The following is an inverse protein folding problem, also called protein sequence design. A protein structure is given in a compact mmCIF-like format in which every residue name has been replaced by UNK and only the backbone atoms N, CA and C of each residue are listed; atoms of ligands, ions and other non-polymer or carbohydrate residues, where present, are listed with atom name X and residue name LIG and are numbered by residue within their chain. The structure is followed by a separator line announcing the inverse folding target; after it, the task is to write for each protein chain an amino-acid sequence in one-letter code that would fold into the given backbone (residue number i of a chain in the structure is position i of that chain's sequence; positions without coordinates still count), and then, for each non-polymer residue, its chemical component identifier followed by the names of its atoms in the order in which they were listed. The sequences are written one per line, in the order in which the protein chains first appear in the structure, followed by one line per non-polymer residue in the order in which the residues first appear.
data_IF_158015681685
#
_entry.id   IF_158015681685
#
_cell.length_a   1.000
_cell.length_b   1.000
_cell.length_c   1.000
_cell.angle_alpha   90.00
_cell.angle_beta   90.00
_cell.angle_gamma   90.00
#
_symmetry.space_group_name_H-M   'P 1'
#
loop_
_entity.id
_entity.type
_entity.pdbx_description
1 polymer ?
#
# COMPACT_ATOMS: atom_id res chain seq x y z
N UNK A 1 39.48 -59.00 49.76
CA UNK A 1 41.25 -58.63 49.46
C UNK A 1 41.42 -57.57 48.27
N UNK A 2 41.82 -56.57 49.69
CA UNK A 2 43.20 -56.26 50.32
C UNK A 2 43.56 -55.15 48.93
N UNK A 3 44.04 -53.60 49.18
CA UNK A 3 44.58 -53.02 50.40
C UNK A 3 45.12 -52.12 50.08
N UNK A 4 45.43 -50.84 50.72
CA UNK A 4 46.03 -49.78 51.23
C UNK A 4 47.10 -49.21 49.87
N UNK A 5 47.59 -47.64 50.38
CA UNK A 5 47.62 -46.68 51.78
C UNK A 5 47.92 -45.91 51.14
N UNK A 6 47.49 -44.67 51.65
CA UNK A 6 48.38 -44.21 52.67
C UNK A 6 49.80 -43.23 52.23
N UNK A 7 50.14 -42.55 52.35
CA UNK A 7 50.82 -41.34 53.50
C UNK A 7 51.32 -39.76 52.82
N UNK A 8 50.84 -38.68 53.19
CA UNK A 8 51.27 -37.97 54.10
C UNK A 8 52.67 -37.46 53.57
N UNK A 9 53.44 -36.46 53.55
CA UNK A 9 53.21 -34.93 54.35
C UNK A 9 54.41 -34.16 53.99
N UNK A 10 53.58 -32.79 54.26
CA UNK A 10 54.57 -31.77 55.06
C UNK A 10 56.00 -31.18 53.96
N UNK A 11 56.24 -30.02 53.85
CA UNK A 11 56.53 -28.94 54.24
C UNK A 11 57.36 -27.36 53.50
N UNK A 12 56.66 -26.43 54.53
CA UNK A 12 56.41 -25.07 54.28
C UNK A 12 58.17 -24.92 53.19
N UNK A 13 57.92 -23.45 53.05
CA UNK A 13 58.01 -22.18 53.15
C UNK A 13 58.39 -21.49 51.62
N UNK A 14 57.96 -20.63 51.66
CA UNK A 14 58.17 -18.62 51.48
C UNK A 14 58.89 -18.22 50.33
N UNK A 15 57.93 -17.06 50.29
CA UNK A 15 58.25 -15.74 49.73
C UNK A 15 58.71 -15.71 48.57
N UNK A 16 57.75 -14.60 47.52
CA UNK A 16 58.54 -13.70 46.52
C UNK A 16 57.58 -13.44 45.84
N UNK A 17 57.14 -11.69 46.00
CA UNK A 17 56.05 -11.33 44.78
C UNK A 17 56.81 -11.28 43.62
N UNK A 18 55.48 -10.87 42.46
CA UNK A 18 55.41 -10.14 41.84
C UNK A 18 53.95 -10.27 41.06
N UNK A 19 53.69 -8.77 41.39
CA UNK A 19 52.35 -8.06 40.60
C UNK A 19 52.83 -8.58 39.21
N UNK A 20 51.68 -9.57 38.43
CA UNK A 20 51.50 -9.34 37.18
C UNK A 20 49.92 -8.82 36.37
N UNK A 21 50.80 -7.77 36.21
CA UNK A 21 48.85 -7.24 35.43
C UNK A 21 48.18 -7.98 34.55
N UNK A 22 47.19 -7.77 34.83
CA UNK A 22 45.97 -8.60 33.74
C UNK A 22 46.28 -8.26 32.39
N UNK A 23 46.85 -9.13 31.39
CA UNK A 23 46.47 -8.99 30.29
C UNK A 23 45.32 -8.66 29.30
N UNK A 24 45.29 -7.26 29.27
CA UNK A 24 44.25 -6.58 28.50
C UNK A 24 44.16 -7.90 26.84
N UNK A 25 43.38 -8.39 26.86
CA UNK A 25 42.76 -8.93 25.53
C UNK A 25 42.59 -7.52 24.52
N UNK A 26 43.09 -7.59 23.69
CA UNK A 26 42.81 -7.08 22.82
C UNK A 26 41.96 -7.45 21.63
N UNK A 27 41.20 -7.90 21.56
CA UNK A 27 40.30 -8.47 20.80
C UNK A 27 38.65 -8.47 21.18
N UNK A 28 38.03 -7.49 21.65
CA UNK A 28 36.76 -7.15 21.67
C UNK A 28 36.35 -5.68 20.27
N UNK A 29 36.04 -6.41 19.18
CA UNK A 29 35.57 -5.59 18.38
C UNK A 29 34.25 -4.97 18.71
N UNK A 30 34.49 -3.20 18.64
CA UNK A 30 33.19 -2.54 19.27
C UNK A 30 32.04 -2.87 18.41
N UNK A 31 31.04 -3.31 19.43
CA UNK A 31 29.89 -3.71 18.60
C UNK A 31 29.38 -2.10 18.55
N UNK A 32 29.45 -1.94 16.89
CA UNK A 32 28.36 -1.10 16.09
C UNK A 32 27.57 -0.86 16.61
N UNK A 33 27.30 0.42 17.43
CA UNK A 33 26.77 0.48 18.72
C UNK A 33 25.04 0.74 17.22
N UNK A 34 24.40 0.40 17.71
CA UNK A 34 22.81 0.76 16.93
C UNK A 34 22.19 1.89 17.28
N UNK A 35 21.76 2.79 16.07
CA UNK A 35 21.98 4.26 16.44
C UNK A 35 20.33 4.28 17.19
N UNK A 36 20.43 4.48 18.19
CA UNK A 36 19.32 4.72 18.44
C UNK A 36 17.71 6.16 18.02
N UNK A 37 17.70 5.81 16.79
CA UNK A 37 16.45 6.60 16.29
C UNK A 37 15.68 6.63 17.31
N UNK A 38 14.93 5.35 18.62
CA UNK A 38 13.41 6.60 18.51
C UNK A 38 14.07 7.05 20.25
N UNK A 39 15.04 7.48 20.76
CA UNK A 39 15.57 8.68 21.60
C UNK A 39 15.61 9.90 20.98
N UNK A 40 16.41 9.21 19.95
CA UNK A 40 16.72 11.03 19.09
C UNK A 40 15.24 11.28 18.49
N UNK A 41 14.42 10.70 17.65
CA UNK A 41 12.54 10.91 17.36
C UNK A 41 12.49 11.95 18.67
N UNK A 42 12.47 11.31 20.52
CA UNK A 42 11.35 11.74 21.05
C UNK A 42 12.32 13.08 21.68
N UNK A 43 13.52 13.58 21.73
CA UNK A 43 14.29 14.38 21.60
C UNK A 43 13.76 15.67 20.78
N UNK A 44 13.71 15.48 19.60
CA UNK A 44 13.15 16.57 18.46
C UNK A 44 11.52 16.45 18.89
N UNK A 45 10.71 15.59 18.70
CA UNK A 45 9.36 15.98 18.33
C UNK A 45 8.85 16.17 19.79
N UNK A 46 9.46 15.89 21.12
CA UNK A 46 8.82 15.96 22.46
C UNK A 46 7.78 14.73 22.66
N UNK A 47 7.62 14.02 22.13
CA UNK A 47 6.83 12.62 21.79
C UNK A 47 7.33 11.40 21.09
N UNK A 48 6.74 9.97 21.44
CA UNK A 48 7.42 9.01 20.23
C UNK A 48 6.86 9.35 19.05
N UNK A 49 8.15 8.77 18.79
CA UNK A 49 8.03 8.66 16.74
C UNK A 49 7.12 7.95 16.27
N UNK A 50 6.10 6.99 17.35
CA UNK A 50 5.02 5.71 16.90
C UNK A 50 3.94 6.65 16.47
N UNK A 51 3.57 7.77 17.26
CA UNK A 51 2.80 9.14 16.63
C UNK A 51 2.65 9.51 15.07
N UNK A 52 3.40 9.15 14.55
CA UNK A 52 3.90 9.92 13.38
C UNK A 52 3.69 8.42 12.74
N UNK A 53 3.18 7.45 12.99
CA UNK A 53 2.93 6.25 12.47
C UNK A 53 0.96 6.16 12.66
N UNK A 54 0.61 6.69 13.77
CA UNK A 54 -0.25 6.38 13.84
C UNK A 54 -1.19 7.55 13.56
N UNK A 55 -0.64 8.33 13.35
CA UNK A 55 -1.16 10.16 12.84
C UNK A 55 -1.17 9.68 11.31
N UNK A 56 -0.09 9.31 10.47
CA UNK A 56 -0.52 8.60 8.82
C UNK A 56 -1.43 7.82 8.59
N UNK A 57 -1.70 6.19 9.49
CA UNK A 57 -2.19 5.56 9.49
C UNK A 57 -4.12 5.80 9.89
N UNK A 58 -3.78 6.68 10.54
CA UNK A 58 -5.33 7.00 11.34
C UNK A 58 -6.23 8.37 9.98
N UNK A 59 -4.89 8.92 9.41
CA UNK A 59 -5.60 9.84 8.44
C UNK A 59 -5.87 8.61 7.10
N UNK A 60 -4.98 7.93 6.74
CA UNK A 60 -4.85 6.81 5.74
C UNK A 60 -6.49 5.82 5.86
N UNK A 61 -6.67 5.68 7.05
CA UNK A 61 -7.93 4.74 7.36
C UNK A 61 -9.47 5.75 8.01
N UNK A 62 -8.90 7.28 7.80
CA UNK A 62 -10.08 8.34 7.53
C UNK A 62 -10.49 8.11 6.56
N UNK A 63 -10.09 8.35 5.10
CA UNK A 63 -10.48 8.76 3.77
C UNK A 63 -10.44 7.15 3.04
N UNK A 64 -10.35 6.37 3.44
CA UNK A 64 -10.37 5.15 3.00
C UNK A 64 -11.89 4.83 2.76
N UNK A 65 -13.10 5.46 3.22
CA UNK A 65 -14.61 5.54 2.94
C UNK A 65 -14.31 5.93 1.02
N UNK A 66 -13.52 6.66 0.32
CA UNK A 66 -13.77 7.37 -0.75
C UNK A 66 -13.60 6.20 -1.67
N UNK A 67 -12.60 5.10 -1.55
CA UNK A 67 -12.71 4.03 -2.26
C UNK A 67 -13.60 2.72 -1.62
N UNK A 68 -13.73 2.57 -0.65
CA UNK A 68 -14.26 1.44 -0.15
C UNK A 68 -15.76 1.58 0.00
N UNK A 69 -16.44 2.51 0.68
CA UNK A 69 -18.12 2.99 0.85
C UNK A 69 -18.83 3.30 -0.20
N UNK A 70 -18.02 3.28 -1.34
CA UNK A 70 -18.74 3.75 -2.49
C UNK A 70 -20.00 2.82 -2.93
N UNK A 71 -19.70 1.08 -2.78
CA UNK A 71 -20.52 0.57 -3.54
C UNK A 71 -21.98 -0.03 -2.75
N UNK A 72 -22.09 0.47 -1.06
CA UNK A 72 -22.82 1.27 -0.15
C UNK A 72 -23.55 1.96 -0.14
N UNK A 73 -23.28 2.93 -0.90
CA UNK A 73 -24.00 4.21 -0.78
C UNK A 73 -24.53 4.65 -2.01
N UNK A 74 -23.89 4.10 -3.20
CA UNK A 74 -24.31 4.23 -4.42
C UNK A 74 -25.71 3.86 -4.79
N UNK A 75 -26.60 3.87 -4.21
CA UNK A 75 -27.97 2.88 -4.52
C UNK A 75 -29.14 4.10 -3.65
N UNK A 76 -28.87 4.20 -2.54
CA UNK A 76 -29.27 5.06 -1.73
C UNK A 76 -29.27 6.34 -2.61
N UNK A 77 -27.92 7.06 -2.95
CA UNK A 77 -28.07 8.11 -3.38
C UNK A 77 -28.58 8.01 -4.77
N UNK A 78 -28.71 6.71 -5.85
CA UNK A 78 -29.17 6.77 -7.05
C UNK A 78 -31.22 7.07 -6.85
N UNK A 79 -31.23 6.45 -6.33
CA UNK A 79 -32.90 6.07 -5.69
C UNK A 79 -33.26 7.44 -4.94
N UNK A 80 -32.59 8.63 -4.22
CA UNK A 80 -32.77 9.55 -3.98
C UNK A 80 -32.68 11.31 -4.98
N UNK A 81 -31.70 10.85 -5.88
CA UNK A 81 -31.37 11.58 -6.97
C UNK A 81 -32.42 11.84 -8.26
N UNK A 82 -33.02 10.88 -8.06
CA UNK A 82 -33.76 10.01 -9.25
C UNK A 82 -32.47 10.10 -10.48
N UNK A 83 -31.53 9.09 -10.48
CA UNK A 83 -30.20 9.05 -11.38
C UNK A 83 -29.79 7.49 -11.82
N UNK A 84 -29.67 7.93 -13.11
CA UNK A 84 -29.52 6.10 -13.13
C UNK A 84 -28.25 5.58 -13.09
N UNK A 85 -28.01 4.64 -12.49
CA UNK A 85 -26.59 3.90 -12.07
C UNK A 85 -25.44 3.63 -12.75
N UNK A 86 -25.63 4.17 -14.06
CA UNK A 86 -24.40 3.83 -14.66
C UNK A 86 -23.77 5.64 -14.94
N UNK A 87 -24.00 6.34 -14.57
CA UNK A 87 -24.25 8.01 -14.64
C UNK A 87 -22.90 7.93 -13.17
N UNK A 88 -23.82 7.39 -12.28
CA UNK A 88 -22.96 7.27 -10.88
C UNK A 88 -21.64 6.59 -10.95
N UNK A 89 -21.49 5.31 -11.85
CA UNK A 89 -20.34 4.46 -12.34
C UNK A 89 -18.91 6.06 -12.76
N UNK A 90 -19.91 7.33 -13.67
CA UNK A 90 -18.44 7.62 -13.73
C UNK A 90 -17.97 8.72 -12.56
N UNK A 91 -18.92 8.89 -11.48
CA UNK A 91 -18.74 9.55 -10.31
C UNK A 91 -17.46 9.00 -9.56
N UNK A 92 -17.45 7.79 -9.30
CA UNK A 92 -16.69 6.42 -9.15
C UNK A 92 -15.06 6.63 -10.26
N UNK A 93 -15.37 6.30 -11.35
CA UNK A 93 -14.43 7.24 -12.57
C UNK A 93 -13.45 8.12 -11.86
N UNK A 94 -14.11 9.65 -11.87
CA UNK A 94 -13.34 10.64 -11.52
C UNK A 94 -12.81 11.06 -10.14
N UNK A 95 -13.10 9.71 -9.10
CA UNK A 95 -12.49 9.78 -8.02
C UNK A 95 -11.82 9.14 -8.14
N UNK A 96 -11.15 7.89 -8.82
CA UNK A 96 -10.03 7.11 -9.31
C UNK A 96 -8.82 8.38 -10.06
N UNK A 97 -9.54 9.00 -10.81
CA UNK A 97 -8.95 10.04 -11.91
C UNK A 97 -8.05 11.17 -10.99
N UNK A 98 -8.93 11.94 -10.36
CA UNK A 98 -8.35 12.94 -9.33
C UNK A 98 -7.33 12.61 -8.09
N UNK A 99 -7.84 11.33 -7.28
CA UNK A 99 -7.02 10.90 -6.63
C UNK A 99 -6.02 10.04 -6.92
N UNK A 100 -5.18 9.76 -7.94
CA UNK A 100 -3.84 9.41 -8.76
C UNK A 100 -3.66 10.64 -9.24
N UNK A 101 -3.77 11.53 -9.98
CA UNK A 101 -3.24 12.71 -11.01
C UNK A 101 -3.19 13.48 -9.55
N UNK A 102 -4.01 14.02 -8.62
CA UNK A 102 -3.00 14.90 -7.29
C UNK A 102 -1.83 14.10 -6.60
N UNK A 103 -1.58 13.51 -6.55
CA UNK A 103 -0.66 12.47 -5.74
C UNK A 103 0.70 13.36 -6.44
N UNK A 104 1.12 13.41 -7.40
CA UNK A 104 2.17 14.22 -8.37
C UNK A 104 2.47 15.47 -7.69
N UNK A 105 1.66 16.51 -7.52
CA UNK A 105 2.15 17.55 -7.49
C UNK A 105 1.74 17.82 -5.62
N UNK A 106 0.79 17.01 -5.04
CA UNK A 106 1.26 17.08 -3.63
C UNK A 106 2.33 16.49 -3.14
N UNK A 107 2.83 15.59 -3.55
CA UNK A 107 4.45 14.83 -3.20
C UNK A 107 5.71 16.46 -3.66
N UNK A 108 5.52 16.96 -4.68
CA UNK A 108 6.17 18.33 -5.01
C UNK A 108 5.82 19.43 -4.14
N UNK A 109 4.99 19.76 -4.01
CA UNK A 109 4.79 20.29 -2.52
C UNK A 109 4.97 20.17 -1.57
N UNK A 110 5.09 18.88 -0.75
CA UNK A 110 5.24 18.21 0.52
C UNK A 110 7.25 18.42 0.37
N UNK A 111 7.64 17.94 -0.83
CA UNK A 111 9.10 18.03 -0.55
C UNK A 111 9.51 19.26 -0.59
N UNK A 112 8.89 20.81 -1.00
CA UNK A 112 9.07 21.46 -0.55
C UNK A 112 8.67 22.65 -0.12
N UNK A 113 7.53 22.59 0.76
CA UNK A 113 7.38 23.05 1.55
C UNK A 113 6.90 22.33 3.26
N UNK A 114 7.01 21.15 3.63
CA UNK A 114 6.88 20.36 4.54
C UNK A 114 5.18 20.05 3.80
N UNK A 115 5.04 19.07 5.10
CA UNK A 115 3.54 18.17 5.35
C UNK A 115 2.05 19.07 5.46
N UNK A 116 2.15 19.71 6.39
CA UNK A 116 1.51 20.62 7.59
C UNK A 116 0.67 21.34 6.74
N UNK A 117 0.55 22.50 5.64
CA UNK A 117 -0.31 23.19 4.70
C UNK A 117 -1.09 22.59 3.74
N UNK A 118 -0.10 21.67 3.09
CA UNK A 118 -0.80 20.58 2.10
C UNK A 118 -2.02 19.54 3.10
N UNK A 119 -1.41 18.85 4.22
CA UNK A 119 -2.53 17.95 4.98
C UNK A 119 -3.42 18.61 5.44
N UNK A 120 -3.16 20.09 6.23
CA UNK A 120 -4.84 21.12 6.11
C UNK A 120 -6.01 21.08 5.09
N UNK A 121 -4.82 21.20 4.23
CA UNK A 121 -5.32 21.68 2.62
C UNK A 121 -6.41 20.30 2.17
N UNK A 122 -5.68 18.88 2.48
CA UNK A 122 -6.38 17.38 2.59
C UNK A 122 -7.19 17.49 2.94
N UNK A 123 -7.48 17.67 4.59
CA UNK A 123 -8.53 18.01 5.24
C UNK A 123 -9.97 18.68 4.83
N UNK A 124 -9.60 19.78 4.57
CA UNK A 124 -10.77 20.35 3.71
C UNK A 124 -11.20 20.05 2.35
N UNK A 125 -10.76 19.20 1.58
CA UNK A 125 -11.00 18.56 0.36
C UNK A 125 -11.69 17.64 0.95
N UNK A 126 -10.85 16.71 1.65
CA UNK A 126 -11.80 15.18 1.78
C UNK A 126 -12.85 15.81 2.50
N UNK A 127 -12.50 15.95 3.64
CA UNK A 127 -13.74 16.27 4.64
C UNK A 127 -14.66 16.86 4.15
N UNK A 128 -14.85 18.19 3.55
CA UNK A 128 -15.49 18.85 2.71
C UNK A 128 -16.75 18.40 1.67
N UNK A 129 -15.52 17.67 0.99
CA UNK A 129 -15.85 16.51 -0.17
C UNK A 129 -17.25 15.91 0.47
N UNK A 130 -17.01 15.17 1.23
CA UNK A 130 -18.03 14.20 1.58
C UNK A 130 -18.95 15.00 2.51
N UNK A 131 -18.89 15.64 3.07
CA UNK A 131 -19.88 16.65 3.73
C UNK A 131 -20.70 17.58 2.33
N UNK A 132 -19.79 17.61 1.59
CA UNK A 132 -20.44 18.68 0.61
C UNK A 132 -21.87 17.63 -0.03
N UNK A 133 -21.42 16.41 -0.27
CA UNK A 133 -22.47 15.38 -0.79
C UNK A 133 -23.25 14.67 -0.38
N UNK A 134 -23.50 15.26 1.16
CA UNK A 134 -24.73 15.07 1.73
C UNK A 134 -25.78 16.25 1.19
N UNK A 135 -25.07 16.94 0.40
CA UNK A 135 -25.98 18.37 0.79
C UNK A 135 -26.24 18.11 -1.17
N UNK A 136 -25.38 17.46 -1.66
CA UNK A 136 -26.00 17.38 -3.71
C UNK A 136 -27.18 16.91 -3.89
N UNK A 137 -27.82 17.99 -5.15
CA UNK A 137 -28.88 17.36 -5.45
C UNK A 137 -28.96 17.39 -6.97
N UNK A 138 -27.63 17.57 -7.58
CA UNK A 138 -27.48 17.33 -8.93
C UNK A 138 -26.43 16.68 -8.94
N UNK A 139 -26.31 15.46 -10.62
CA UNK A 139 -24.84 14.75 -10.98
C UNK A 139 -24.21 15.66 -11.10
N UNK A 140 -23.79 16.96 -11.39
CA UNK A 140 -22.44 17.30 -11.72
C UNK A 140 -22.37 17.86 -10.18
N UNK A 141 -22.78 18.15 -9.37
CA UNK A 141 -22.48 18.22 -7.90
C UNK A 141 -21.72 16.80 -7.43
N UNK A 142 -22.38 15.74 -7.45
CA UNK A 142 -21.75 14.59 -7.29
C UNK A 142 -20.23 14.68 -8.25
N UNK A 143 -20.32 15.11 -9.09
CA UNK A 143 -18.59 15.03 -10.11
C UNK A 143 -17.69 15.77 -9.20
N UNK A 144 -18.30 17.01 -8.86
CA UNK A 144 -17.71 18.21 -8.69
C UNK A 144 -16.67 17.62 -6.96
N UNK A 145 -17.59 17.59 -5.49
CA UNK A 145 -17.50 17.38 -4.68
C UNK A 145 -16.56 15.94 -4.46
N UNK A 146 -16.91 14.84 -5.02
CA UNK A 146 -16.64 13.62 -5.01
C UNK A 146 -15.04 13.68 -5.59
N UNK A 147 -14.47 14.55 -6.85
CA UNK A 147 -13.73 14.58 -7.01
C UNK A 147 -12.80 15.66 -6.50
N UNK A 148 -12.74 17.25 -5.80
CA UNK A 148 -12.51 17.45 -5.09
C UNK A 148 -12.16 16.97 -3.99
N UNK A 149 -12.97 15.76 -2.92
CA UNK A 149 -12.71 15.03 -2.12
C UNK A 149 -11.23 14.33 -2.70
N UNK A 150 -11.34 13.82 -3.28
CA UNK A 150 -10.74 12.71 -3.95
C UNK A 150 -8.86 13.20 -4.49
N UNK A 151 -9.14 14.69 -4.10
CA UNK A 151 -7.75 15.43 -4.24
C UNK A 151 -7.39 15.25 -3.18
N UNK A 152 -8.00 15.45 -1.88
CA UNK A 152 -7.54 15.50 -0.65
C UNK A 152 -6.83 14.12 -0.55
N UNK A 153 -7.70 13.12 -0.30
CA UNK A 153 -7.63 11.64 -0.55
C UNK A 153 -5.98 10.98 -1.22
N UNK A 154 -6.01 12.02 -2.54
CA UNK A 154 -4.87 11.74 -2.77
C UNK A 154 -3.52 12.61 -2.28
N UNK A 155 -3.84 13.55 -1.88
CA UNK A 155 -2.80 14.59 -0.61
C UNK A 155 -2.23 13.65 0.47
N UNK A 156 -3.50 12.84 1.03
CA UNK A 156 -3.23 12.22 2.01
C UNK A 156 -2.49 10.84 1.72
N UNK A 157 -2.99 10.60 0.97
CA UNK A 157 -1.84 9.20 0.62
C UNK A 157 -0.71 9.06 0.34
N UNK A 158 -0.33 10.52 -0.74
CA UNK A 158 0.97 10.56 -0.64
C UNK A 158 1.68 11.71 0.52
N UNK A 159 1.53 11.83 1.60
CA UNK A 159 1.89 12.82 2.34
C UNK A 159 1.86 12.05 3.58
N UNK A 160 1.13 11.23 3.95
CA UNK A 160 1.08 10.65 5.15
C UNK A 160 2.10 9.63 5.45
N UNK A 161 1.82 8.46 4.33
CA UNK A 161 2.81 7.80 4.87
C UNK A 161 4.45 8.07 4.18
N UNK A 162 4.96 8.65 3.12
CA UNK A 162 6.45 9.51 3.04
C UNK A 162 6.75 10.48 4.09
N UNK A 163 6.00 11.00 5.15
CA UNK A 163 6.49 12.13 6.18
C UNK A 163 6.80 10.60 7.22
N UNK A 164 5.92 9.74 7.52
CA UNK A 164 5.73 8.45 9.03
C UNK A 164 6.92 8.14 8.64
N UNK A 165 7.49 7.43 7.04
CA UNK A 165 8.92 6.43 6.86
C UNK A 165 9.83 7.36 7.19
N UNK A 166 9.67 8.16 6.75
CA UNK A 166 10.98 9.58 7.51
C UNK A 166 11.97 9.09 9.23
N UNK A 167 10.56 9.18 9.84
CA UNK A 167 11.46 8.68 11.17
C UNK A 167 11.62 7.52 11.51
N UNK A 168 11.91 6.66 10.37
CA UNK A 168 11.62 5.01 10.49
C UNK A 168 12.66 4.31 9.40
N UNK A 169 13.54 4.85 9.27
CA UNK A 169 14.87 4.09 8.31
C UNK A 169 15.69 3.03 8.82
N UNK A 170 15.05 2.42 10.03
CA UNK A 170 14.95 1.11 10.61
C UNK A 170 14.06 0.39 9.77
N UNK A 171 12.48 0.69 10.03
CA UNK A 171 11.80 0.16 9.49
C UNK A 171 10.53 0.26 8.51
N UNK A 172 11.39 1.04 7.68
CA UNK A 172 10.84 1.43 6.33
C UNK A 172 9.40 0.72 5.67
N UNK A 173 9.61 -0.97 5.45
CA UNK A 173 8.63 -1.31 5.11
C UNK A 173 7.55 -1.83 6.44
N UNK A 174 7.85 -1.84 7.45
CA UNK A 174 6.57 -1.80 8.39
C UNK A 174 5.67 -0.19 8.23
N UNK A 175 6.23 0.69 8.31
CA UNK A 175 5.39 2.24 8.23
C UNK A 175 4.84 2.16 7.06
N UNK A 176 5.49 1.91 5.67
CA UNK A 176 4.79 1.78 4.33
C UNK A 176 3.73 0.78 4.55
N UNK A 177 3.69 -0.67 5.20
CA UNK A 177 2.79 -1.57 5.42
C UNK A 177 1.62 -1.05 6.25
N UNK A 178 1.86 -0.37 7.04
CA UNK A 178 0.84 0.09 8.27
C UNK A 178 0.16 1.11 7.48
N UNK A 179 0.39 1.88 7.09
CA UNK A 179 0.24 3.07 6.02
C UNK A 179 -0.54 2.53 4.97
N UNK A 180 -0.31 1.66 4.07
CA UNK A 180 -1.25 1.52 3.41
C UNK A 180 -2.29 0.07 3.50
N UNK A 181 -1.68 -0.37 4.44
CA UNK A 181 -3.46 -1.24 5.28
C UNK A 181 -4.31 -0.78 5.86
N UNK A 182 -3.57 0.65 6.41
CA UNK A 182 -4.73 1.16 7.40
C UNK A 182 -5.59 1.75 6.19
N UNK A 183 -5.24 2.35 4.84
CA UNK A 183 -6.33 2.76 3.77
C UNK A 183 -6.78 1.39 3.45
N UNK A 184 -6.56 0.89 3.12
CA UNK A 184 -7.15 -0.98 2.92
C UNK A 184 -8.52 -1.09 3.81
N UNK A 185 -7.96 -1.02 4.93
CA UNK A 185 -8.50 -1.99 6.28
C UNK A 185 -9.35 -0.47 6.92
N UNK A 186 -9.82 0.44 7.23
CA UNK A 186 -10.59 1.44 7.64
C UNK A 186 -11.47 1.47 7.44
N UNK A 187 -11.56 1.53 5.79
CA UNK A 187 -13.05 1.19 5.81
C UNK A 187 -14.17 -0.12 6.20
N UNK A 188 -13.64 -1.28 6.81
CA UNK A 188 -14.20 -2.27 7.77
C UNK A 188 -14.96 -1.97 8.72
N UNK A 189 -14.87 -0.78 9.60
CA UNK A 189 -15.57 0.45 10.40
C UNK A 189 -16.42 1.05 10.04
N UNK A 190 -16.56 1.75 8.94
CA UNK A 190 -17.68 2.46 8.33
C UNK A 190 -18.75 1.86 7.56
N UNK A 191 -18.03 0.98 6.76
CA UNK A 191 -18.81 0.45 6.16
C UNK A 191 -20.75 -0.07 6.45
N UNK A 192 -20.07 -1.36 8.17
CA UNK A 192 -21.92 -2.09 8.53
C UNK A 192 -22.46 -0.57 9.12
N UNK A 193 -21.59 0.52 9.56
CA UNK A 193 -22.64 1.97 9.78
C UNK A 193 -23.15 2.00 8.98
N UNK A 194 -22.83 2.21 7.15
CA UNK A 194 -23.13 2.72 6.47
C UNK A 194 -24.34 2.05 5.65
N UNK A 195 -24.20 0.58 6.01
CA UNK A 195 -24.91 -0.61 5.27
C UNK A 195 -26.47 -0.31 5.95
N UNK A 196 -26.44 0.05 7.75
CA UNK A 196 -27.29 -0.07 8.58
C UNK A 196 -27.98 1.41 8.86
N UNK A 197 -27.48 2.26 8.44
CA UNK A 197 -28.13 3.54 8.49
C UNK A 197 -28.79 4.61 7.25
N UNK A 198 -27.69 4.23 5.68
CA UNK A 198 -28.19 4.97 4.74
C UNK A 198 -29.19 4.43 3.80
N UNK A 199 -30.24 5.07 4.05
CA UNK A 199 -31.16 5.06 3.76
C UNK A 199 -31.79 5.71 2.50
N UNK A 200 -32.49 6.29 1.90
CA UNK A 200 -33.04 7.04 1.10
C UNK A 200 -33.30 8.51 1.94
N UNK A 201 -33.49 8.63 2.61
CA UNK A 201 -34.34 9.38 3.55
C UNK A 201 -32.65 9.86 4.74
N UNK A 202 -32.46 8.72 4.66
CA UNK A 202 -31.09 9.21 5.87
C UNK A 202 -29.55 8.93 5.17
N UNK A 203 -29.12 9.28 3.99
CA UNK A 203 -28.09 8.65 3.47
C UNK A 203 -27.03 10.55 3.65
N UNK A 204 -27.86 11.03 3.53
CA UNK A 204 -27.29 12.63 3.96
C UNK A 204 -26.61 13.20 5.25
N UNK A 205 -26.98 12.26 6.37
CA UNK A 205 -26.67 12.54 7.74
C UNK A 205 -25.67 11.74 7.65
N UNK A 206 -25.59 10.14 6.65
CA UNK A 206 -24.74 9.30 6.85
C UNK A 206 -23.30 10.12 6.33
N UNK A 207 -23.28 10.54 5.31
CA UNK A 207 -22.33 11.14 4.46
C UNK A 207 -21.58 12.32 5.11
N UNK A 208 -22.76 13.15 5.85
CA UNK A 208 -21.98 14.21 7.01
C UNK A 208 -21.29 13.70 8.36
N UNK A 209 -21.52 12.80 8.58
CA UNK A 209 -21.19 11.99 9.53
C UNK A 209 -19.57 11.50 9.07
N UNK A 210 -19.45 10.88 7.99
CA UNK A 210 -18.61 10.37 7.84
C UNK A 210 -17.17 11.61 7.21
N UNK A 211 -17.87 12.68 6.51
CA UNK A 211 -16.80 13.70 6.22
C UNK A 211 -16.66 14.62 7.45
N UNK A 212 -17.32 14.33 8.50
CA UNK A 212 -17.25 15.05 9.81
C UNK A 212 -15.66 14.44 10.35
N UNK A 213 -15.97 13.47 10.52
CA UNK A 213 -14.99 11.67 10.79
C UNK A 213 -13.58 12.73 10.09
N UNK A 214 -13.31 12.42 8.76
CA UNK A 214 -12.53 12.63 7.87
C UNK A 214 -11.84 13.69 8.32
N UNK A 215 -12.97 14.86 7.95
CA UNK A 215 -12.25 16.20 8.04
C UNK A 215 -11.39 16.25 9.53
N UNK A 216 -12.38 15.69 10.89
CA UNK A 216 -11.57 15.74 12.60
C UNK A 216 -10.28 14.86 11.99
N UNK A 217 -10.06 13.78 11.48
CA UNK A 217 -8.86 13.24 11.93
C UNK A 217 -8.13 13.61 11.14
N UNK A 218 -8.12 13.68 9.77
CA UNK A 218 -7.02 14.24 9.03
C UNK A 218 -6.55 15.60 9.94
N UNK A 219 -7.33 16.67 9.94
CA UNK A 219 -7.17 18.02 10.66
C UNK A 219 -6.82 17.56 11.72
N UNK A 220 -6.49 16.86 12.91
CA UNK A 220 -5.59 16.61 14.01
C UNK A 220 -4.44 15.83 13.23
N UNK A 221 -4.46 15.00 12.29
CA UNK A 221 -3.19 14.18 11.69
C UNK A 221 -2.12 15.43 11.21
N UNK A 222 -3.04 16.69 10.65
CA UNK A 222 -1.89 17.45 9.86
C UNK A 222 -1.17 18.47 11.00
N UNK A 223 -1.72 18.69 12.20
CA UNK A 223 -0.91 18.81 13.28
C UNK A 223 0.29 18.38 13.85
N UNK A 224 -0.14 16.81 13.85
CA UNK A 224 1.06 15.81 14.57
C UNK A 224 1.85 15.60 13.32
N UNK A 225 1.43 14.97 11.86
CA UNK A 225 2.59 14.66 11.30
C UNK A 225 3.82 15.97 10.94
N UNK A 226 4.71 15.67 11.10
CA UNK A 226 6.39 16.46 11.23
C UNK A 226 6.91 15.93 9.97
N UNK A 227 7.94 16.62 9.45
CA UNK A 227 9.48 15.93 9.04
C UNK A 227 10.15 16.17 9.69
N UNK A 228 11.11 15.17 9.72
CA UNK A 228 12.27 15.14 10.60
C UNK A 228 13.35 16.21 10.18
N UNK A 229 14.11 17.13 11.19
CA UNK A 229 15.60 17.97 10.64
C UNK A 229 16.23 17.58 9.57
N UNK A 230 16.38 18.12 8.36
CA UNK A 230 17.34 17.86 7.25
C UNK A 230 18.68 17.00 7.38
N UNK A 231 19.17 17.16 8.66
CA UNK A 231 20.39 16.91 9.52
C UNK A 231 20.33 15.30 9.93
N UNK A 232 18.58 14.98 9.67
CA UNK A 232 17.87 13.64 10.79
C UNK A 232 18.84 12.14 10.58
N UNK A 233 19.78 12.05 9.25
CA UNK A 233 20.50 10.62 8.72
C UNK A 233 21.91 11.20 8.74
N UNK A 234 22.41 12.47 8.72
CA UNK A 234 24.10 13.30 7.91
C UNK A 234 24.19 13.09 9.59
N UNK A 235 24.16 13.11 10.96
CA UNK A 235 24.55 13.60 12.02
C UNK A 235 25.24 12.02 12.20
N UNK A 236 25.38 11.19 11.96
CA UNK A 236 26.36 9.63 12.25
C UNK A 236 27.00 9.44 10.73
N UNK A 237 26.89 9.64 9.65
CA UNK A 237 27.53 9.15 8.63
C UNK A 237 29.22 10.33 8.64
N UNK A 238 29.04 11.46 9.25
CA UNK A 238 30.66 12.53 8.95
C UNK A 238 31.17 12.52 10.18
N UNK A 239 31.43 11.75 11.41
CA UNK A 239 32.12 12.15 12.68
C UNK A 239 33.09 11.48 12.71
N UNK A 240 33.50 10.25 11.54
CA UNK A 240 35.10 9.97 11.37
C UNK A 240 35.77 10.17 9.54
N UNK A 241 34.78 10.93 9.13
CA UNK A 241 36.06 11.31 7.61
C UNK A 241 36.24 12.37 7.65
N UNK A 242 36.94 12.69 8.27
CA UNK A 242 38.56 13.65 8.28
C UNK A 242 39.49 13.48 7.76
N UNK A 243 40.13 13.01 6.67
CA UNK A 243 41.39 12.37 6.75
C UNK A 243 41.33 10.90 6.37
N UNK A 244 41.18 10.63 5.15
CA UNK A 244 42.02 9.28 4.56
C UNK A 244 40.97 8.56 3.90
N UNK A 245 41.60 8.12 2.42
CA UNK A 245 41.11 7.04 1.26
C UNK A 245 41.25 5.93 1.52
N UNK A 246 40.46 4.91 1.06
CA UNK A 246 40.29 4.02 0.56
C UNK A 246 40.50 2.49 1.21
N UNK A 247 39.59 1.71 1.24
CA UNK A 247 39.17 0.65 1.73
C UNK A 247 38.19 0.40 2.81
N UNK A 248 36.59 0.52 2.37
CA UNK A 248 35.65 -0.39 3.52
C UNK A 248 35.02 -1.01 3.01
N UNK A 249 35.44 -2.31 2.44
CA UNK A 249 34.43 -3.45 2.44
C UNK A 249 33.54 -3.91 3.87
N UNK A 250 32.53 -3.68 3.31
CA UNK A 250 31.24 -3.74 4.39
C UNK A 250 30.10 -3.70 3.77
N UNK A 251 29.78 -2.22 2.75
CA UNK A 251 28.33 -1.81 1.85
C UNK A 251 28.18 -2.98 0.45
N UNK A 252 29.59 -3.21 0.21
CA UNK A 252 29.89 -3.77 -1.12
C UNK A 252 28.46 -4.94 -1.31
N UNK A 253 28.20 -5.78 -0.35
CA UNK A 253 26.97 -6.96 -1.11
C UNK A 253 25.24 -6.16 -1.26
N UNK A 254 25.73 -5.22 -0.49
CA UNK A 254 23.83 -4.58 -0.91
C UNK A 254 24.04 -3.26 -1.93
N UNK A 255 25.18 -3.28 -2.70
CA UNK A 255 25.28 -1.87 -3.13
C UNK A 255 26.04 -2.36 -4.69
N UNK A 256 26.88 -4.26 -4.50
CA UNK A 256 26.84 -4.68 -5.53
C UNK A 256 25.92 -5.63 -6.72
N UNK A 257 24.69 -5.82 -5.53
CA UNK A 257 23.50 -5.65 -6.54
C UNK A 257 22.59 -5.05 -6.84
N UNK A 258 23.16 -3.77 -6.76
CA UNK A 258 22.57 -2.71 -7.40
C UNK A 258 23.88 -1.88 -8.37
N UNK A 259 24.24 -2.52 -9.19
CA UNK A 259 24.97 -2.71 -10.28
C UNK A 259 24.17 -2.44 -11.31
N UNK A 260 23.13 -2.38 -11.67
CA UNK A 260 22.01 -2.03 -12.61
C UNK A 260 22.19 -0.86 -13.11
N UNK A 261 22.31 -0.48 -14.54
CA UNK A 261 21.77 1.08 -14.61
C UNK A 261 20.04 2.21 -14.36
N UNK A 262 20.80 2.48 -13.94
CA UNK A 262 19.42 3.51 -13.14
C UNK A 262 18.92 4.35 -14.54
N UNK A 263 17.85 4.02 -14.80
CA UNK A 263 16.61 4.81 -15.66
C UNK A 263 16.04 5.78 -15.21
N UNK A 264 16.51 6.76 -15.96
CA UNK A 264 15.59 7.82 -15.75
C UNK A 264 14.26 7.12 -16.18
N UNK A 265 12.61 8.32 -15.81
CA UNK A 265 11.76 8.17 -16.69
C UNK A 265 11.25 8.41 -17.42
N UNK A 266 12.04 8.66 -18.00
CA UNK A 266 12.33 9.36 -19.48
C UNK A 266 12.81 7.86 -20.37
N UNK A 267 14.20 7.50 -20.31
CA UNK A 267 14.60 6.85 -20.75
C UNK A 267 13.73 4.86 -20.40
N UNK A 268 12.72 4.88 -19.14
CA UNK A 268 12.23 3.91 -18.81
C UNK A 268 11.07 3.88 -19.49
N UNK A 269 10.38 5.31 -20.35
CA UNK A 269 9.08 5.02 -21.32
C UNK A 269 9.25 4.68 -22.81
N UNK A 270 11.01 4.70 -22.84
CA UNK A 270 11.26 4.02 -24.08
C UNK A 270 11.24 2.62 -24.38
N UNK A 271 11.40 1.96 -23.29
CA UNK A 271 11.21 0.49 -23.51
C UNK A 271 10.12 0.04 -23.17
N UNK A 272 9.87 -1.04 -24.14
CA UNK A 272 8.62 -1.98 -23.70
C UNK A 272 7.91 -2.59 -22.68
N UNK A 273 9.09 -3.02 -22.34
CA UNK A 273 9.08 -4.13 -20.63
C UNK A 273 7.96 -3.02 -19.91
N UNK A 274 8.55 -1.10 -19.88
CA UNK A 274 7.40 -0.26 -19.24
C UNK A 274 6.05 -0.69 -19.61
N UNK A 275 6.06 -0.37 -21.06
CA UNK A 275 4.11 -0.37 -20.91
C UNK A 275 3.83 -2.32 -20.78
N UNK A 276 4.21 -3.09 -21.17
CA UNK A 276 3.96 -4.01 -20.56
C UNK A 276 3.44 -4.04 -18.92
N UNK A 277 4.30 -3.82 -18.46
CA UNK A 277 3.84 -3.63 -16.93
C UNK A 277 2.99 -2.10 -16.56
N UNK A 278 2.94 -1.28 -17.84
CA UNK A 278 1.46 -0.31 -17.58
C UNK A 278 0.31 -0.96 -17.76
N UNK A 279 0.57 -1.95 -18.81
CA UNK A 279 -1.06 -2.88 -19.42
C UNK A 279 -1.28 -3.46 -18.39
N UNK A 280 -0.64 -4.74 -17.92
CA UNK A 280 -0.60 -5.10 -16.52
C UNK A 280 -1.44 -4.48 -15.76
N UNK A 281 -0.65 -3.20 -15.17
CA UNK A 281 -1.52 -2.48 -14.21
C UNK A 281 -2.86 -1.87 -14.28
N UNK A 282 -3.22 -1.55 -15.55
CA UNK A 282 -4.20 -1.30 -15.94
C UNK A 282 -5.23 -2.44 -15.78
N UNK A 283 -4.61 -3.66 -16.07
CA UNK A 283 -6.01 -4.97 -16.35
C UNK A 283 -6.13 -4.86 -14.66
N UNK A 284 -4.95 -5.26 -13.71
CA UNK A 284 -4.82 -5.44 -12.20
C UNK A 284 -6.14 -4.46 -11.66
N UNK A 285 -6.19 -2.90 -11.88
CA UNK A 285 -6.20 -2.05 -11.40
C UNK A 285 -8.05 -2.46 -11.47
N UNK A 286 -8.62 -2.17 -13.06
CA UNK A 286 -9.27 -2.92 -13.40
C UNK A 286 -10.15 -3.92 -12.71
N UNK A 287 -9.57 -4.74 -12.99
CA UNK A 287 -10.19 -6.05 -12.18
C UNK A 287 -10.78 -5.57 -10.51
N UNK A 288 -9.72 -5.23 -9.78
CA UNK A 288 -9.72 -5.02 -8.64
C UNK A 288 -10.61 -4.00 -8.26
N UNK A 289 -10.61 -2.61 -8.80
CA UNK A 289 -11.59 -1.69 -8.65
C UNK A 289 -13.24 -2.32 -9.06
N UNK A 290 -13.10 -3.08 -9.74
CA UNK A 290 -14.53 -3.65 -10.57
C UNK A 290 -14.84 -4.26 -9.26
N UNK A 291 -14.26 -5.28 -8.49
CA UNK A 291 -15.15 -5.74 -7.30
C UNK A 291 -15.72 -4.51 -6.21
N UNK A 292 -14.53 -3.64 -5.80
CA UNK A 292 -14.52 -2.67 -4.97
C UNK A 292 -15.57 -1.72 -5.30
N UNK A 293 -16.23 -1.50 -6.34
CA UNK A 293 -17.01 -0.49 -6.77
C UNK A 293 -18.21 -1.50 -7.24
N UNK A 294 -18.60 -2.69 -6.61
CA UNK A 294 -19.61 -2.82 -7.60
C UNK A 294 -20.14 -3.81 -6.68
N UNK A 295 -19.08 -4.53 -5.45
CA UNK A 295 -19.22 -5.65 -4.73
C UNK A 295 -21.10 -6.19 -3.90
N UNK A 296 -21.89 -4.86 -3.32
CA UNK A 296 -22.90 -5.24 -3.02
C UNK A 296 -24.01 -5.29 -4.20
N UNK A 297 -24.18 -4.21 -5.22
CA UNK A 297 -24.85 -4.74 -6.44
C UNK A 297 -24.85 -6.07 -7.19
N UNK A 298 -23.39 -6.28 -7.18
CA UNK A 298 -23.19 -7.67 -7.65
C UNK A 298 -23.94 -8.82 -7.15
N UNK A 299 -23.56 -8.55 -5.23
CA UNK A 299 -24.18 -9.76 -4.40
C UNK A 299 -25.90 -9.50 -4.38
N UNK A 300 -26.40 -8.45 -4.25
CA UNK A 300 -27.75 -8.15 -4.96
C UNK A 300 -28.69 -8.45 -5.78
N UNK A 301 -27.61 -8.61 -6.90
CA UNK A 301 -27.92 -8.89 -8.52
C UNK A 301 -28.26 -10.52 -8.33
N UNK A 302 -27.44 -11.72 -7.47
CA UNK A 302 -28.17 -12.82 -7.23
C UNK A 302 -29.47 -13.03 -6.03
N UNK A 303 -29.66 -12.14 -5.30
CA UNK A 303 -30.80 -12.01 -4.47
C UNK A 303 -30.36 -12.41 -3.26
N UNK A 304 -28.88 -12.41 -3.18
CA UNK A 304 -28.04 -12.80 -2.26
C UNK A 304 -28.53 -11.86 -0.86
N UNK A 305 -28.90 -12.65 0.79
CA UNK A 305 -29.24 -11.51 1.47
C UNK A 305 -28.38 -10.08 1.90
N UNK A 306 -29.43 -9.08 2.46
CA UNK A 306 -28.25 -8.24 3.00
C UNK A 306 -27.13 -8.58 3.65
N UNK A 307 -27.19 -8.80 4.62
CA UNK A 307 -26.02 -9.61 5.37
C UNK A 307 -24.84 -10.02 4.55
N UNK A 308 -25.23 -10.97 3.18
CA UNK A 308 -23.74 -11.02 2.92
C UNK A 308 -23.03 -10.13 1.99
N UNK A 309 -23.94 -8.75 1.23
CA UNK A 309 -23.17 -8.13 0.91
C UNK A 309 -22.68 -6.91 1.43
N UNK A 310 -23.35 -6.98 3.18
CA UNK A 310 -22.51 -6.14 3.95
C UNK A 310 -21.17 -6.76 4.10
N UNK A 311 -21.29 -8.19 4.46
CA UNK A 311 -20.22 -8.73 5.26
C UNK A 311 -18.64 -8.82 3.63
N UNK A 312 -19.22 -8.71 2.75
CA UNK A 312 -18.69 -8.63 1.37
C UNK A 312 -17.59 -7.45 1.62
N UNK A 313 -18.90 -6.45 1.41
CA UNK A 313 -17.99 -5.00 1.61
C UNK A 313 -17.18 -4.50 2.68
N UNK A 314 -17.35 -5.33 3.73
CA UNK A 314 -16.92 -5.05 5.09
C UNK A 314 -15.50 -5.89 4.93
N UNK A 315 -15.45 -7.28 5.12
CA UNK A 315 -14.01 -7.79 4.70
C UNK A 315 -13.18 -7.59 3.38
N UNK A 316 -13.55 -7.08 2.58
CA UNK A 316 -13.18 -6.73 1.60
C UNK A 316 -12.03 -6.00 1.56
N UNK A 317 -12.06 -4.80 2.05
CA UNK A 317 -10.86 -4.16 2.56
C UNK A 317 -9.56 -4.76 3.75
N UNK A 318 -10.02 -5.33 4.32
CA UNK A 318 -9.48 -6.12 5.13
C UNK A 318 -8.60 -7.19 4.24
N UNK A 319 -9.19 -7.89 4.09
CA UNK A 319 -9.01 -8.94 3.10
C UNK A 319 -7.35 -8.20 2.16
N UNK A 320 -7.58 -7.25 1.52
CA UNK A 320 -7.14 -6.43 0.75
C UNK A 320 -5.57 -5.61 1.52
N UNK A 321 -6.07 -4.98 2.48
CA UNK A 321 -4.75 -5.24 3.61
C UNK A 321 -4.00 -6.25 4.25
N UNK A 322 -4.81 -7.30 4.67
CA UNK A 322 -3.75 -8.76 4.90
C UNK A 322 -2.70 -9.50 4.09
N UNK A 323 -3.36 -9.05 2.95
CA UNK A 323 -3.07 -9.63 1.77
C UNK A 323 -1.56 -9.11 1.33
N UNK A 324 -1.33 -7.51 1.18
CA UNK A 324 -0.40 -6.84 1.34
C UNK A 324 0.93 -7.23 2.32
N UNK A 325 0.57 -7.54 3.76
CA UNK A 325 1.49 -7.80 4.35
C UNK A 325 1.64 -9.26 4.10
N UNK A 326 0.86 -10.38 4.17
CA UNK A 326 0.91 -11.53 3.94
C UNK A 326 2.26 -11.66 2.46
N UNK A 327 1.77 -11.35 1.35
CA UNK A 327 1.84 -11.61 -0.05
C UNK A 327 3.24 -11.03 -0.28
N UNK A 328 3.56 -9.61 0.19
CA UNK A 328 4.63 -8.97 0.51
C UNK A 328 6.26 -9.90 1.01
N UNK A 329 5.61 -10.29 2.26
CA UNK A 329 6.68 -11.05 2.78
C UNK A 329 7.02 -12.13 1.75
N UNK A 330 6.16 -12.48 0.96
CA UNK A 330 6.42 -13.87 0.28
C UNK A 330 7.09 -13.54 -1.55
N UNK A 331 6.60 -12.69 -1.28
CA UNK A 331 8.31 -11.64 -2.54
C UNK A 331 9.19 -11.84 -2.10
N UNK A 332 9.44 -11.76 -0.99
CA UNK A 332 10.78 -11.54 -0.44
C UNK A 332 11.59 -12.67 -0.15
N UNK A 333 10.74 -13.91 0.05
CA UNK A 333 11.16 -15.26 -0.02
C UNK A 333 11.11 -16.15 -0.71
N UNK A 334 10.43 -15.96 -2.06
CA UNK A 334 9.98 -16.58 -2.90
C UNK A 334 10.71 -16.05 -4.30
N UNK A 335 10.58 -16.86 -5.34
CA UNK A 335 10.50 -16.11 -7.24
C UNK A 335 9.69 -15.31 -7.12
N UNK A 336 9.83 -13.83 -7.45
CA UNK A 336 8.84 -12.81 -7.50
C UNK A 336 8.03 -12.98 -8.76
N UNK A 337 8.66 -13.14 -9.68
CA UNK A 337 7.51 -13.73 -10.46
C UNK A 337 6.45 -14.62 -10.46
N UNK A 338 7.04 -15.73 -10.19
CA UNK A 338 6.12 -16.77 -9.77
C UNK A 338 5.33 -16.49 -8.74
N UNK A 339 5.41 -15.66 -8.03
CA UNK A 339 4.38 -15.56 -6.78
C UNK A 339 3.46 -14.26 -7.76
N UNK A 340 3.93 -13.25 -8.06
CA UNK A 340 3.20 -12.20 -8.78
C UNK A 340 1.74 -12.88 -9.86
N UNK A 341 2.46 -13.76 -10.76
CA UNK A 341 1.80 -14.43 -11.68
C UNK A 341 0.73 -15.26 -11.23
N UNK A 342 1.03 -16.10 -10.20
CA UNK A 342 -0.03 -16.90 -9.52
C UNK A 342 -0.62 -16.16 -8.32
N UNK A 343 -0.66 -15.63 -8.22
CA UNK A 343 -1.17 -14.25 -7.41
C UNK A 343 -2.37 -13.62 -8.48
N UNK A 344 -2.19 -13.19 -9.48
CA UNK A 344 -2.90 -12.66 -10.66
C UNK A 344 -3.89 -13.45 -11.18
N UNK A 345 -3.55 -14.50 -11.51
CA UNK A 345 -4.27 -15.74 -12.18
C UNK A 345 -5.27 -16.08 -11.19
N UNK A 346 -4.57 -16.51 -9.79
CA UNK A 346 -5.78 -16.46 -8.70
C UNK A 346 -6.99 -15.57 -8.54
N UNK A 347 -6.42 -14.74 -8.40
CA UNK A 347 -6.91 -13.70 -8.19
C UNK A 347 -8.07 -13.12 -9.34
N UNK A 348 -7.71 -13.50 -10.62
CA UNK A 348 -8.87 -14.03 -11.74
C UNK A 348 -9.81 -14.94 -11.97
N UNK A 349 -9.39 -16.17 -11.35
CA UNK A 349 -10.05 -17.23 -11.19
C UNK A 349 -11.36 -16.96 -10.14
N UNK A 350 -10.87 -16.69 -8.83
CA UNK A 350 -11.52 -15.79 -7.85
C UNK A 350 -12.76 -15.21 -8.37
N UNK A 351 -12.67 -14.33 -9.25
CA UNK A 351 -13.57 -13.11 -9.75
C UNK A 351 -14.33 -13.87 -10.60
N UNK A 352 -14.11 -14.99 -11.62
CA UNK A 352 -14.90 -15.64 -12.26
C UNK A 352 -15.49 -16.71 -11.45
N UNK A 353 -14.92 -17.19 -10.55
CA UNK A 353 -16.00 -17.94 -9.97
C UNK A 353 -17.03 -17.69 -8.97
N UNK A 354 -16.38 -16.08 -8.86
CA UNK A 354 -18.04 -14.98 -7.89
C UNK A 354 -18.59 -15.24 -8.83
N UNK A 355 -18.98 -15.39 -10.03
CA UNK A 355 -20.31 -15.66 -10.99
C UNK A 355 -20.96 -17.04 -10.23
N UNK A 356 -20.48 -17.79 -10.45
CA UNK A 356 -20.54 -19.21 -9.79
C UNK A 356 -21.54 -19.47 -8.36
N UNK A 357 -20.43 -18.45 -7.87
CA UNK A 357 -20.67 -18.29 -6.10
C UNK A 357 -22.00 -17.65 -5.93
N UNK A 358 -22.30 -16.35 -6.63
CA UNK A 358 -23.55 -15.92 -6.68
C UNK A 358 -25.03 -16.88 -7.15
N UNK A 359 -24.16 -17.30 -7.97
CA UNK A 359 -25.37 -18.66 -8.59
C UNK A 359 -25.65 -19.63 -8.00
N UNK A 360 -25.42 -19.91 -6.53
CA UNK A 360 -25.28 -21.41 -6.20
C UNK A 360 -26.20 -20.55 -4.67
N UNK A 361 -26.54 -19.30 -4.60
CA UNK A 361 -26.87 -18.73 -3.46
C UNK A 361 -26.43 -19.11 -1.78
N UNK A 362 -25.22 -19.49 -2.13
CA UNK A 362 -24.69 -19.55 -0.49
C UNK A 362 -24.05 -18.21 -0.32
N UNK A 363 -24.29 -17.18 0.40
CA UNK A 363 -23.68 -16.26 0.90
C UNK A 363 -21.97 -16.80 2.00
N UNK A 364 -21.75 -17.73 1.87
CA UNK A 364 -20.64 -18.09 2.47
C UNK A 364 -19.45 -18.26 1.73
N UNK A 365 -19.99 -19.00 0.65
CA UNK A 365 -19.40 -19.63 -0.75
C UNK A 365 -18.93 -17.85 -1.22
N UNK A 366 -19.94 -16.86 -1.78
CA UNK A 366 -19.88 -15.94 -2.34
C UNK A 366 -18.72 -14.77 -1.11
N UNK A 367 -18.83 -14.95 -0.27
CA UNK A 367 -18.09 -14.06 0.47
C UNK A 367 -16.76 -14.52 0.48
N UNK A 368 -16.65 -16.00 0.65
CA UNK A 368 -15.55 -16.56 0.33
C UNK A 368 -14.25 -16.04 -0.97
N UNK A 369 -15.39 -16.39 -1.97
CA UNK A 369 -14.81 -16.05 -3.12
C UNK A 369 -14.45 -13.90 -3.61
N UNK A 370 -15.35 -13.52 -3.14
CA UNK A 370 -15.20 -11.58 -2.41
C UNK A 370 -13.78 -11.69 -1.80
N UNK A 371 -13.51 -12.51 -0.81
CA UNK A 371 -12.05 -12.37 -0.14
C UNK A 371 -10.61 -13.01 -1.07
N UNK A 372 -11.08 -14.36 -1.50
CA UNK A 372 -9.98 -14.79 -2.35
C UNK A 372 -9.45 -13.74 -3.24
N UNK A 373 -10.74 -13.13 -3.93
CA UNK A 373 -10.27 -12.17 -5.32
C UNK A 373 -9.78 -10.74 -4.81
N UNK A 374 -9.80 -10.48 -3.93
CA UNK A 374 -9.22 -9.23 -3.07
C UNK A 374 -7.68 -9.51 -2.76
N UNK A 375 -7.97 -11.04 -1.64
CA UNK A 375 -6.63 -11.20 -1.32
C UNK A 375 -5.81 -11.38 -2.30
N UNK A 376 -5.73 -11.98 -3.27
CA UNK A 376 -4.62 -12.01 -4.61
C UNK A 376 -4.78 -11.20 -5.78
N UNK A 377 -5.32 -10.06 -5.18
CA UNK A 377 -5.49 -8.56 -6.50
C UNK A 377 -4.61 -7.90 -5.65
N UNK A 378 -4.80 -7.35 -4.32
CA UNK A 378 -3.99 -6.05 -3.96
C UNK A 378 -2.52 -5.92 -3.66
N UNK A 379 -2.03 -6.64 -3.55
CA UNK A 379 -0.65 -6.57 -3.14
C UNK A 379 -0.39 -5.98 -4.76
N UNK A 380 -0.56 -6.14 -5.93
CA UNK A 380 -0.31 -5.35 -6.83
C UNK A 380 0.35 -4.10 -6.52
N UNK A 381 0.07 -3.13 -5.82
CA UNK A 381 0.94 -2.23 -4.79
C UNK A 381 1.82 -2.48 -4.08
N UNK A 382 2.50 -3.28 -3.73
CA UNK A 382 3.61 -3.82 -3.79
C UNK A 382 4.60 -4.29 -4.57
N UNK A 383 3.15 -5.55 -5.44
CA UNK A 383 4.38 -5.93 -6.63
C UNK A 383 5.05 -5.04 -7.76
N UNK A 384 4.17 -3.85 -8.41
CA UNK A 384 4.74 -3.03 -9.36
C UNK A 384 5.78 -2.35 -9.00
N UNK A 385 5.99 -1.91 -7.97
CA UNK A 385 7.08 -1.01 -7.15
C UNK A 385 8.14 -1.64 -7.16
N UNK A 386 8.13 -2.87 -6.21
CA UNK A 386 8.83 -3.91 -6.29
C UNK A 386 10.05 -4.38 -7.91
N UNK A 387 9.13 -5.10 -8.29
CA UNK A 387 9.41 -5.08 -9.51
C UNK A 387 10.27 -3.72 -10.94
N UNK A 388 9.49 -2.68 -10.43
CA UNK A 388 9.90 -1.66 -10.85
C UNK A 388 11.67 -1.27 -10.63
N UNK A 389 11.28 -1.33 -9.76
CA UNK A 389 13.43 -0.70 -8.93
C UNK A 389 14.21 -2.05 -9.39
N UNK A 390 13.83 -3.40 -9.57
CA UNK A 390 14.98 -4.36 -10.03
C UNK A 390 15.21 -4.06 -11.48
N UNK A 391 14.04 -3.79 -12.06
CA UNK A 391 14.31 -3.66 -13.82
C UNK A 391 14.65 -2.06 -13.93
N UNK A 392 14.53 -0.88 -13.24
CA UNK A 392 14.96 0.51 -13.64
C UNK A 392 15.89 0.92 -12.41
N UNK A 393 16.06 0.04 -11.45
CA UNK A 393 17.23 0.73 -10.67
C UNK A 393 16.36 1.62 -9.18
N UNK A 394 17.52 1.62 -8.56
CA UNK A 394 16.54 2.41 -6.93
C UNK A 394 17.34 3.62 -7.27
N UNK A 395 17.67 4.61 -8.02
CA UNK A 395 17.78 5.86 -7.69
C UNK A 395 16.94 6.83 -8.24
N UNK A 396 15.69 6.25 -9.29
CA UNK A 396 14.91 7.29 -9.66
C UNK A 396 13.50 6.41 -9.06
N UNK A 397 13.40 5.48 -8.50
CA UNK A 397 12.44 4.29 -8.40
C UNK A 397 11.12 5.36 -7.99
N UNK A 398 11.26 6.51 -6.59
CA UNK A 398 9.83 7.09 -6.65
C UNK A 398 9.12 7.82 -8.03
N UNK A 399 10.51 8.70 -8.58
CA UNK A 399 9.37 8.89 -9.83
C UNK A 399 9.05 7.90 -11.27
N UNK A 400 9.88 6.90 -11.53
CA UNK A 400 9.55 5.58 -12.47
C UNK A 400 8.06 5.21 -11.86
N UNK A 401 7.87 4.66 -10.43
CA UNK A 401 6.54 4.26 -10.03
C UNK A 401 5.39 5.37 -9.95
N UNK A 402 5.84 6.47 -10.00
CA UNK A 402 4.42 8.12 -10.09
C UNK A 402 3.73 7.86 -11.04
N UNK A 403 4.83 7.22 -12.16
CA UNK A 403 4.51 7.51 -13.60
C UNK A 403 3.79 5.98 -13.85
N UNK A 404 4.01 4.69 -13.54
CA UNK A 404 3.91 3.60 -13.57
C UNK A 404 2.22 3.86 -12.70
N UNK A 405 1.91 4.43 -11.72
CA UNK A 405 1.03 4.52 -11.06
C UNK A 405 -0.43 5.14 -11.82
N UNK A 406 -0.17 6.02 -12.83
CA UNK A 406 -1.17 6.49 -13.53
C UNK A 406 -1.78 5.48 -14.06
N UNK A 407 -1.40 4.18 -14.16
CA UNK A 407 -2.08 3.70 -14.83
C UNK A 407 -3.43 3.35 -14.10
N UNK A 408 -3.37 3.45 -13.04
CA UNK A 408 -5.00 2.76 -11.98
C UNK A 408 -5.81 3.79 -12.56
N UNK A 409 -5.20 5.36 -12.88
CA UNK A 409 -6.69 6.20 -14.01
C UNK A 409 -7.34 5.31 -14.85
N UNK A 410 -6.46 3.88 -15.83
CA UNK A 410 -7.37 3.39 -16.74
C UNK A 410 -8.21 2.44 -15.75
N UNK A 411 -7.42 2.11 -15.16
CA UNK A 411 -8.53 0.76 -14.34
C UNK A 411 -9.60 1.78 -13.39
N UNK A 412 -9.67 2.73 -13.24
CA UNK A 412 -10.78 3.42 -12.17
C UNK A 412 -12.07 3.74 -13.83
N UNK A 413 -11.32 4.65 -15.11
CA UNK A 413 -12.14 4.50 -16.07
C UNK A 413 -13.10 3.46 -15.97
N UNK A 414 -12.03 2.12 -15.73
CA UNK A 414 -13.17 0.61 -16.37
C UNK A 414 -14.04 0.27 -15.00
N UNK A 415 -13.34 0.91 -14.03
CA UNK A 415 -14.22 -0.24 -12.97
C UNK A 415 -15.58 0.57 -12.31
N UNK A 416 -15.52 2.10 -13.18
CA UNK A 416 -16.76 3.13 -13.12
C UNK A 416 -17.22 3.17 -14.05
N UNK A 417 -17.34 3.63 -15.07
CA UNK A 417 -17.80 4.48 -16.34
C UNK A 417 -18.17 3.40 -17.43
N UNK A 418 -16.77 2.03 -17.58
CA UNK A 418 -16.97 1.27 -18.72
C UNK A 418 -17.68 -0.01 -18.27
N UNK A 419 -17.46 -0.50 -16.74
CA UNK A 419 -18.34 -1.13 -16.46
C UNK A 419 -19.52 -1.08 -16.14
N UNK A 420 -19.93 -0.22 -15.56
CA UNK A 420 -21.36 0.54 -15.58
C UNK A 420 -22.08 0.74 -17.10
N UNK A 421 -21.49 0.62 -17.99
CA UNK A 421 -21.90 0.39 -19.38
C UNK A 421 -22.10 -0.96 -19.82
N UNK A 422 -20.96 -1.97 -19.75
CA UNK A 422 -21.00 -2.95 -20.21
C UNK A 422 -22.03 -4.16 -19.31
N UNK A 423 -22.23 -3.92 -17.61
CA UNK A 423 -23.66 -4.24 -17.16
C UNK A 423 -24.83 -3.69 -17.31
N UNK A 424 -25.01 -2.44 -18.00
CA UNK A 424 -26.09 -1.93 -18.18
C UNK A 424 -26.57 -2.77 -19.92
N UNK A 425 -25.66 -3.15 -20.24
CA UNK A 425 -25.63 -3.60 -21.94
C UNK A 425 -25.93 -5.16 -21.68
N UNK A 426 -24.92 -5.42 -21.06
CA UNK A 426 -24.33 -6.89 -21.26
C UNK A 426 -24.46 -8.08 -19.96
N UNK A 427 -25.11 -7.31 -18.77
CA UNK A 427 -25.46 -7.79 -17.23
C UNK A 427 -24.10 -7.97 -17.02
N UNK A 428 -24.17 -8.37 -15.75
CA UNK A 428 -23.47 -8.17 -14.21
C UNK A 428 -22.22 -9.91 -14.99
N UNK A 429 -22.78 -11.23 -15.53
CA UNK A 429 -21.99 -11.97 -15.64
C UNK A 429 -20.45 -11.67 -16.63
N UNK A 430 -20.62 -11.09 -17.98
CA UNK A 430 -20.02 -10.99 -18.61
C UNK A 430 -18.74 -9.96 -18.31
N UNK A 431 -19.32 -9.15 -17.65
CA UNK A 431 -18.41 -7.58 -16.90
C UNK A 431 -17.63 -8.48 -15.84
N UNK A 432 -17.92 -9.27 -14.43
CA UNK A 432 -16.93 -9.76 -14.19
C UNK A 432 -16.18 -10.69 -14.80
N UNK A 433 -16.43 -11.64 -15.40
CA UNK A 433 -15.56 -12.99 -16.14
C UNK A 433 -14.68 -11.65 -16.86
N UNK A 434 -15.02 -10.93 -18.01
CA UNK A 434 -13.93 -9.89 -18.22
C UNK A 434 -13.34 -9.42 -17.64
N UNK A 435 -13.31 -8.51 -16.27
CA UNK A 435 -12.28 -8.36 -15.22
C UNK A 435 -11.58 -9.54 -14.36
N UNK A 436 -11.98 -10.75 -14.62
CA UNK A 436 -11.31 -11.72 -13.85
C UNK A 436 -10.59 -11.96 -15.32
N UNK A 437 -10.53 -12.68 -16.56
CA UNK A 437 -9.96 -12.36 -17.62
C UNK A 437 -8.58 -11.50 -17.58
N UNK A 438 -8.99 -10.50 -17.57
CA UNK A 438 -7.79 -9.24 -17.48
C UNK A 438 -6.79 -9.89 -16.38
N UNK A 439 -7.39 -10.03 -15.37
CA UNK A 439 -6.17 -10.41 -14.37
C UNK A 439 -5.80 -11.40 -14.86
N UNK A 440 -6.33 -12.59 -15.05
CA UNK A 440 -5.33 -13.84 -15.73
C UNK A 440 -4.40 -13.25 -16.65
N UNK A 441 -4.73 -12.91 -17.92
CA UNK A 441 -3.73 -11.90 -19.00
C UNK A 441 -3.01 -11.23 -17.90
N UNK A 442 -3.16 -10.58 -17.22
CA UNK A 442 -1.76 -9.90 -16.67
C UNK A 442 -0.98 -10.72 -15.63
N UNK A 443 -1.66 -12.18 -15.02
CA UNK A 443 -0.45 -12.96 -14.34
C UNK A 443 -0.05 -13.71 -15.41
N UNK A 444 -0.26 -14.12 -16.91
CA UNK A 444 0.48 -14.96 -17.83
C UNK A 444 1.33 -13.98 -18.23
N UNK A 445 1.28 -12.52 -18.00
CA UNK A 445 1.79 -11.59 -19.09
C UNK A 445 2.95 -11.45 -18.12
N UNK A 446 3.13 -11.67 -17.21
CA UNK A 446 4.71 -11.73 -15.84
C UNK A 446 5.85 -12.96 -16.65
N UNK A 447 5.30 -13.63 -17.87
CA UNK A 447 6.03 -14.52 -18.12
C UNK A 447 6.63 -13.96 -19.34
N UNK A 448 6.35 -13.28 -19.67
CA UNK A 448 6.76 -12.56 -20.87
C UNK A 448 7.97 -11.39 -20.43
N UNK A 449 7.57 -10.62 -19.42
CA UNK A 449 8.20 -10.27 -18.70
C UNK A 449 9.97 -10.67 -18.74
N UNK A 450 10.65 -9.25 -19.16
CA UNK A 450 12.16 -9.67 -19.34
C UNK A 450 12.80 -8.17 -18.78
N UNK A 451 13.92 -8.54 -17.68
CA UNK A 451 14.94 -7.15 -17.50
C UNK A 451 14.93 -6.47 -18.68
N UNK A 452 15.10 -5.06 -19.02
CA UNK A 452 15.93 -4.52 -19.63
C UNK A 452 17.37 -4.44 -19.87
N UNK A 453 17.59 -4.41 -20.91
CA UNK A 453 19.01 -4.74 -21.57
C UNK A 453 20.00 -3.38 -20.10
N UNK A 454 21.01 -4.07 -19.70
CA UNK A 454 21.54 -3.50 -18.36
C UNK A 454 21.19 -3.48 -17.55
N UNK A 455 20.08 -4.40 -17.35
CA UNK A 455 19.52 -4.27 -15.46
C UNK A 455 20.59 -5.20 -15.38
N UNK A 456 21.67 -4.94 -13.81
CA UNK A 456 22.53 -5.93 -13.39
C UNK A 456 21.49 -7.40 -13.59
N UNK A 457 20.24 -7.96 -13.64
CA UNK A 457 19.65 -8.99 -13.57
C UNK A 457 20.05 -9.84 -14.87
N UNK A 458 20.74 -9.54 -16.30
CA UNK A 458 20.68 -10.59 -17.06
C UNK A 458 22.09 -10.91 -16.72
N UNK A 459 23.02 -10.65 -15.57
CA UNK A 459 24.18 -11.83 -15.42
C UNK A 459 23.53 -12.97 -14.46
N UNK A 460 22.72 -12.93 -13.80
CA UNK A 460 21.62 -14.05 -13.22
C UNK A 460 20.89 -15.19 -13.52
N UNK A 461 20.55 -15.13 -14.97
CA UNK A 461 19.63 -16.40 -16.02
C UNK A 461 21.37 -17.04 -15.84
N UNK A 462 21.20 -18.50 -15.54
CA UNK A 462 22.23 -19.27 -15.77
C UNK A 462 22.02 -20.02 -17.12
N UNK A 463 23.27 -20.24 -17.61
CA UNK A 463 23.29 -20.29 -19.14
C UNK A 463 22.50 -21.82 -19.37
N UNK A 464 21.37 -21.78 -19.92
CA UNK A 464 20.90 -22.97 -20.34
C UNK A 464 22.25 -24.18 -20.58
N UNK A 465 21.58 -24.86 -20.01
CA UNK A 465 22.86 -26.36 -20.30
C UNK A 465 22.32 -26.97 -21.83
N UNK A 466 22.98 -26.53 -22.73
CA UNK A 466 23.23 -27.29 -24.06
C UNK A 466 23.15 -28.81 -23.56
#
# INVERSE_FOLDING_TARGET
MSDSGESSADSESDAGGSAGDPESDPGGSPSQGSVDYAGRAADVLGFSRWWQIAAAAGMMAAVSPYQYVWSSIEQPLANSLDIALPALGAVFSFYVVFQSLSQFPAGKWRDSRGPGAITFLAALLAGGGYIGLAYATSLWQLYLLYSLGAVGVGIVYTVAVNTAVKWFPDRTGLTTGVGTMAFAAGSALVVPYVRANATVAAYGDVLRNIGIGILVVTLVGSFLLRDPPKDWLDRHGNAEDGENGEDGGGDEGLAASLRGRNYTSREMLSTWQFWLLYAMFIAMASADLLVIANVVRFAENFGLAALVATLSATLLPVAAGVSRLILGEAIDRFDRKRVMAGSFILAGLFRVGLVGAGRTGSGAVFVAFVLGAMFFSSPLFVYFPSLLTDYYGAANSSGNYAVLYTAKVGGGVFAGTVAGYLVATFGWTPTFVLGGGLAIAAGLAVFVLRPPSGSGLESAEPAAAD
#
